data_IF_477581733001
#
_entry.id   IF_477581733001
#
_cell.length_a   1.000
_cell.length_b   1.000
_cell.length_c   1.000
_cell.angle_alpha   90.00
_cell.angle_beta   90.00
_cell.angle_gamma   90.00
#
_symmetry.space_group_name_H-M   'P 1'
#
loop_
_entity.id
_entity.type
_entity.pdbx_description
1 polymer ?
#
# COMPACT_ATOMS: atom_id res chain seq x y z
N UNK A 1 16.59 14.55 14.30
CA UNK A 1 17.48 15.23 12.62
C UNK A 1 16.81 13.82 11.75
N UNK A 2 15.98 13.45 10.74
CA UNK A 2 15.78 12.96 9.93
C UNK A 2 16.15 13.12 9.14
N UNK A 3 17.28 12.99 8.37
CA UNK A 3 17.64 13.14 6.82
C UNK A 3 18.24 11.99 6.24
N UNK A 4 17.57 10.96 6.60
CA UNK A 4 18.17 9.54 5.70
C UNK A 4 17.36 9.43 3.93
N UNK A 5 18.65 10.71 3.06
CA UNK A 5 17.86 10.38 1.67
C UNK A 5 18.46 9.36 1.09
N UNK A 6 17.48 8.46 1.54
CA UNK A 6 17.46 7.25 0.71
C UNK A 6 16.86 7.65 -0.47
N UNK A 7 17.68 7.38 -1.51
CA UNK A 7 17.46 7.38 -3.15
C UNK A 7 15.30 7.29 -3.09
N UNK A 8 15.40 8.16 -3.97
CA UNK A 8 13.77 7.83 -4.35
C UNK A 8 13.43 6.65 -4.46
N UNK A 9 12.73 5.66 -4.05
CA UNK A 9 12.71 4.46 -4.57
C UNK A 9 11.69 4.14 -5.50
N UNK A 10 11.96 4.02 -6.60
CA UNK A 10 10.46 4.65 -7.31
C UNK A 10 9.76 3.20 -7.75
N UNK A 11 8.65 2.96 -7.33
CA UNK A 11 7.77 1.59 -8.37
C UNK A 11 7.95 1.51 -9.49
N UNK A 12 8.93 0.78 -10.16
CA UNK A 12 9.03 0.84 -11.42
C UNK A 12 7.81 -0.46 -11.87
N UNK A 13 6.73 -0.69 -12.81
CA UNK A 13 5.82 -1.19 -12.80
C UNK A 13 6.19 -2.14 -14.58
N UNK A 14 7.01 -1.51 -15.40
CA UNK A 14 8.03 -2.07 -16.08
C UNK A 14 9.26 -3.39 -15.62
N UNK A 15 9.71 -3.04 -14.58
CA UNK A 15 10.79 -4.14 -14.02
C UNK A 15 9.73 -5.11 -12.94
N UNK A 16 9.72 -6.06 -13.35
CA UNK A 16 9.14 -7.52 -13.06
C UNK A 16 9.71 -7.27 -11.10
N UNK A 17 11.10 -7.11 -11.42
CA UNK A 17 11.89 -7.59 -10.28
C UNK A 17 11.14 -6.31 -9.26
N UNK A 18 11.07 -5.12 -9.83
CA UNK A 18 10.78 -3.91 -8.91
C UNK A 18 9.17 -4.15 -8.03
N UNK A 19 8.45 -4.76 -9.63
CA UNK A 19 6.95 -5.51 -9.25
C UNK A 19 7.55 -6.28 -7.63
N UNK A 20 8.25 -7.59 -8.17
CA UNK A 20 8.26 -8.56 -6.68
C UNK A 20 8.47 -8.19 -5.74
N UNK A 21 9.32 -7.18 -5.91
CA UNK A 21 10.26 -6.83 -4.00
C UNK A 21 9.09 -5.49 -3.27
N UNK A 22 8.37 -4.66 -4.00
CA UNK A 22 7.13 -4.20 -4.06
C UNK A 22 5.83 -5.32 -3.13
N UNK A 23 6.03 -6.16 -3.92
CA UNK A 23 4.53 -6.53 -3.73
C UNK A 23 4.59 -7.44 -2.10
N UNK A 24 6.37 -8.06 -2.27
CA UNK A 24 6.47 -8.75 -0.91
C UNK A 24 7.00 -7.77 0.44
N UNK A 25 7.40 -7.11 -0.22
CA UNK A 25 7.52 -5.38 1.12
C UNK A 25 6.42 -5.01 1.46
N UNK A 26 5.41 -4.46 0.86
CA UNK A 26 3.87 -4.21 1.26
C UNK A 26 3.05 -5.56 1.06
N UNK A 27 3.26 -6.31 1.36
CA UNK A 27 2.12 -7.55 1.07
C UNK A 27 0.82 -7.15 0.67
N UNK A 28 1.26 -6.82 -0.83
CA UNK A 28 -0.06 -6.68 -1.68
C UNK A 28 0.22 -7.37 -2.70
N UNK A 29 -0.95 -7.30 -3.80
CA UNK A 29 -0.80 -7.69 -5.16
C UNK A 29 -0.40 -6.72 -6.16
N UNK A 30 0.24 -7.76 -7.74
CA UNK A 30 0.39 -6.69 -8.33
C UNK A 30 -0.19 -5.77 -8.84
N UNK A 31 -1.73 -6.39 -9.12
CA UNK A 31 -2.74 -5.35 -9.45
C UNK A 31 -2.90 -4.30 -8.35
N UNK A 32 -3.02 -4.59 -7.11
CA UNK A 32 -3.09 -3.39 -6.11
C UNK A 32 -1.78 -2.42 -6.46
N UNK A 33 -0.62 -3.10 -6.55
CA UNK A 33 0.35 -2.25 -6.66
C UNK A 33 0.01 -1.02 -7.59
N UNK A 34 -0.19 -1.92 -9.13
CA UNK A 34 -0.69 -1.03 -10.00
C UNK A 34 -1.80 -0.03 -10.01
N UNK A 35 -2.41 -0.09 -8.98
CA UNK A 35 -4.03 0.76 -8.66
C UNK A 35 -3.66 1.69 -8.13
N UNK A 36 -2.71 1.14 -6.83
CA UNK A 36 -1.97 2.43 -5.77
C UNK A 36 -0.86 3.23 -6.65
N UNK A 37 -0.08 2.77 -7.48
CA UNK A 37 0.82 3.85 -8.52
C UNK A 37 0.13 4.67 -9.23
N UNK A 38 -1.51 3.70 -10.02
CA UNK A 38 -2.11 5.11 -10.54
C UNK A 38 -2.73 6.39 -9.55
N UNK A 39 -3.27 5.65 -8.02
CA UNK A 39 -3.82 6.80 -7.49
C UNK A 39 -2.45 7.86 -6.93
N UNK A 40 -1.90 7.71 -6.46
CA UNK A 40 -0.43 8.32 -5.75
C UNK A 40 1.01 8.20 -6.66
N UNK A 41 0.97 8.14 -7.96
CA UNK A 41 2.19 7.97 -8.64
C UNK A 41 3.40 7.04 -8.43
N UNK A 42 4.11 7.16 -8.97
CA UNK A 42 5.85 5.66 -8.90
C UNK A 42 6.95 5.68 -7.81
N UNK A 43 6.01 6.89 -6.58
CA UNK A 43 6.85 6.99 -5.66
C UNK A 43 6.47 6.24 -4.57
N UNK A 44 7.60 5.34 -4.08
CA UNK A 44 7.31 3.68 -3.29
C UNK A 44 6.94 4.56 -1.96
N UNK A 45 7.58 5.58 -1.29
CA UNK A 45 6.98 6.04 -0.09
C UNK A 45 5.60 6.56 -0.17
N UNK A 46 4.93 7.25 -1.46
CA UNK A 46 3.39 7.13 -1.06
C UNK A 46 2.33 6.34 -1.76
N UNK A 47 3.40 5.35 -2.55
CA UNK A 47 2.29 4.16 -2.80
C UNK A 47 2.21 2.88 -1.51
N UNK A 48 3.37 3.03 -0.60
CA UNK A 48 3.56 2.38 0.76
C UNK A 48 2.66 3.27 1.73
N UNK A 49 2.26 4.74 1.80
CA UNK A 49 1.49 5.10 2.76
C UNK A 49 -0.11 4.82 1.80
N UNK A 50 -0.14 4.80 1.09
CA UNK A 50 -1.66 4.81 0.47
C UNK A 50 -1.88 3.46 0.52
N UNK A 51 -1.44 2.11 0.56
CA UNK A 51 -1.81 1.17 0.54
C UNK A 51 -1.94 0.44 2.14
N UNK A 52 -0.46 0.73 3.05
CA UNK A 52 -1.12 0.71 4.87
C UNK A 52 -1.69 1.27 4.98
N UNK A 53 -2.65 3.11 4.72
CA UNK A 53 -3.77 3.45 4.96
C UNK A 53 -4.84 2.80 4.48
N UNK A 54 -4.79 2.01 3.27
CA UNK A 54 -6.58 1.55 2.78
C UNK A 54 -6.23 0.58 3.02
N UNK A 55 -5.37 -0.80 3.86
CA UNK A 55 -5.27 -1.70 4.98
C UNK A 55 -6.09 -1.30 6.15
N UNK A 56 -5.59 0.23 6.91
CA UNK A 56 -6.12 0.56 8.12
C UNK A 56 -8.13 0.99 7.96
N UNK A 57 -8.47 1.51 6.42
CA UNK A 57 -9.65 2.02 6.79
C UNK A 57 -10.13 0.58 6.39
N UNK A 58 -10.04 -0.37 5.67
CA UNK A 58 -10.52 -1.20 5.32
C UNK A 58 -11.09 -2.29 6.68
N UNK A 59 -10.25 -2.36 8.23
CA UNK A 59 -10.04 -2.66 9.26
C UNK A 59 -10.89 -1.92 9.88
N UNK A 60 -10.73 -1.03 10.15
CA UNK A 60 -11.82 -0.05 10.60
C UNK A 60 -13.25 0.08 10.24
N UNK A 61 -13.67 -0.33 9.15
CA UNK A 61 -14.92 -0.84 8.25
C UNK A 61 -15.16 -2.25 8.96
N UNK A 62 -14.86 -3.07 8.99
CA UNK A 62 -15.14 -4.21 9.35
C UNK A 62 -15.46 -4.23 11.10
N UNK A 63 -14.93 -3.41 11.93
CA UNK A 63 -15.02 -3.17 13.10
C UNK A 63 -16.32 -3.11 13.50
N UNK A 64 -16.99 -2.11 12.74
CA UNK A 64 -18.51 -1.21 12.73
C UNK A 64 -19.78 -2.18 12.63
N UNK A 65 -19.32 -3.42 11.44
CA UNK A 65 -20.42 -4.43 11.14
C UNK A 65 -20.56 -5.73 11.88
N UNK A 66 -20.24 -5.33 13.51
CA UNK A 66 -21.09 -6.35 14.54
C UNK A 66 -22.31 -6.23 14.71
N UNK A 67 -23.52 -6.78 14.04
CA UNK A 67 -24.96 -6.26 14.62
C UNK A 67 -24.83 -6.47 16.24
N UNK A 68 -25.05 -5.43 17.09
CA UNK A 68 -25.17 -5.95 17.88
C UNK A 68 -26.50 -7.06 18.55
N UNK A 69 -26.46 -8.60 18.59
CA UNK A 69 -26.70 -9.38 19.24
C UNK A 69 -27.82 -9.44 20.32
N UNK A 70 -28.72 -8.11 20.18
CA UNK A 70 -29.41 -8.41 20.97
C UNK A 70 -30.49 -9.90 21.29
N UNK A 71 -30.24 -10.57 22.61
CA UNK A 71 -31.08 -11.52 22.81
C UNK A 71 -32.85 -11.42 23.71
#
# INVERSE_FOLDING_TARGET
MQSSAAKPDLVNLEDPDSVARWVKELDTTESQLRDAVAQVGTKGADVEMHLKGARSSTNEDRMKQAPPRER
#
